data_IF_808329236645
#
_entry.id   IF_808329236645
#
_cell.length_a   1.000
_cell.length_b   1.000
_cell.length_c   1.000
_cell.angle_alpha   90.00
_cell.angle_beta   90.00
_cell.angle_gamma   90.00
#
_symmetry.space_group_name_H-M   'P 1'
#
loop_
_entity.id
_entity.type
_entity.pdbx_description
1 polymer ?
#
# COMPACT_ATOMS: atom_id res chain seq x y z
N UNK A 1 -10.97 -7.14 -5.50
CA UNK A 1 -11.76 -5.79 -5.40
C UNK A 1 -11.59 -4.73 -6.34
N UNK A 2 -10.33 -4.34 -6.93
CA UNK A 2 -9.99 -3.38 -7.76
C UNK A 2 -10.24 -3.51 -9.24
N UNK A 3 -10.27 -4.47 -9.23
CA UNK A 3 -10.69 -5.21 -10.67
C UNK A 3 -12.47 -4.74 -10.88
N UNK A 4 -13.28 -4.93 -9.85
CA UNK A 4 -14.46 -4.81 -9.58
C UNK A 4 -15.09 -3.11 -9.67
N UNK A 5 -13.90 -2.30 -9.00
CA UNK A 5 -14.44 -0.94 -8.96
C UNK A 5 -14.20 -0.28 -10.84
N UNK A 6 -12.68 -0.70 -11.39
CA UNK A 6 -12.90 -0.64 -12.69
C UNK A 6 -14.15 -1.10 -13.80
N UNK A 7 -14.42 -2.13 -13.25
CA UNK A 7 -15.68 -2.52 -13.97
C UNK A 7 -16.50 -2.18 -13.85
N UNK A 8 -16.93 -1.18 -12.94
CA UNK A 8 -18.31 -0.08 -12.17
C UNK A 8 -17.88 1.39 -12.83
N UNK A 9 -16.74 1.38 -13.65
CA UNK A 9 -16.44 2.57 -14.56
C UNK A 9 -15.57 3.35 -13.67
N UNK A 10 -15.41 3.27 -12.68
CA UNK A 10 -14.25 3.93 -11.27
C UNK A 10 -13.34 4.45 -11.75
N UNK A 11 -12.72 5.47 -11.22
CA UNK A 11 -11.33 6.29 -11.23
C UNK A 11 -10.14 5.69 -10.06
N UNK A 12 -9.77 4.54 -10.42
CA UNK A 12 -9.33 4.00 -8.68
C UNK A 12 -8.06 3.97 -9.03
N UNK A 13 -6.89 4.37 -7.97
CA UNK A 13 -5.89 3.80 -7.45
C UNK A 13 -5.92 2.94 -6.39
N UNK A 14 -4.69 2.12 -6.66
CA UNK A 14 -4.22 1.30 -5.91
C UNK A 14 -3.12 1.31 -4.74
N UNK A 15 -2.87 1.38 -3.13
CA UNK A 15 -2.15 1.46 -3.05
C UNK A 15 -0.70 0.67 -2.93
N UNK A 16 0.49 0.57 -3.51
CA UNK A 16 1.15 -0.16 -3.05
C UNK A 16 1.91 0.02 -1.71
N UNK A 17 2.22 -1.39 -1.08
CA UNK A 17 2.67 -0.69 0.43
C UNK A 17 4.04 -1.19 0.18
N UNK A 18 5.10 -0.07 -0.22
CA UNK A 18 5.95 -0.03 -0.97
C UNK A 18 7.49 -0.37 0.14
N UNK A 19 8.19 -0.88 -0.58
CA UNK A 19 9.53 -0.72 0.14
C UNK A 19 10.14 0.80 0.19
N UNK A 20 10.75 0.96 0.78
CA UNK A 20 10.96 2.35 0.72
C UNK A 20 12.78 2.63 0.23
N UNK A 21 13.12 1.72 -0.46
CA UNK A 21 14.61 1.71 -0.39
C UNK A 21 14.77 0.79 -1.75
N UNK A 22 13.85 -0.43 -1.84
CA UNK A 22 13.74 -1.14 -3.33
C UNK A 22 12.24 -1.26 -4.04
N UNK A 23 12.60 -0.40 -5.11
CA UNK A 23 11.23 -0.74 -6.06
C UNK A 23 11.24 -2.21 -6.04
N UNK A 24 9.75 -2.69 -5.77
CA UNK A 24 9.44 -3.98 -6.27
C UNK A 24 10.03 -5.16 -4.49
N UNK A 25 10.27 -4.43 -3.83
CA UNK A 25 10.79 -5.06 -2.40
C UNK A 25 11.78 -6.25 -2.94
N UNK A 26 11.20 -7.24 -2.55
CA UNK A 26 12.13 -8.64 -2.52
C UNK A 26 11.29 -9.64 -3.82
N UNK A 27 10.93 -8.73 -4.86
CA UNK A 27 9.91 -9.83 -5.70
C UNK A 27 11.57 -10.94 -6.40
N UNK A 28 12.47 -10.27 -6.74
CA UNK A 28 13.60 -10.95 -7.44
C UNK A 28 13.86 -12.18 -6.61
N UNK A 29 14.01 -12.72 -5.58
CA UNK A 29 14.26 -13.37 -4.45
C UNK A 29 13.34 -14.44 -3.79
N UNK A 30 12.14 -13.93 -4.12
CA UNK A 30 10.59 -14.76 -4.38
C UNK A 30 10.12 -14.53 -2.92
N UNK A 31 10.40 -13.31 -2.48
CA UNK A 31 9.76 -12.71 -1.69
C UNK A 31 7.68 -12.63 -1.67
N UNK A 32 7.02 -13.08 -0.26
CA UNK A 32 5.99 -12.85 -0.71
C UNK A 32 5.15 -11.75 0.31
N UNK A 33 5.43 -10.86 0.42
CA UNK A 33 4.23 -9.71 0.61
C UNK A 33 3.40 -8.91 -0.61
N UNK A 34 2.38 -7.62 -0.39
CA UNK A 34 1.81 -7.47 -1.10
C UNK A 34 2.39 -6.30 -2.31
N UNK A 35 3.39 -5.63 -2.19
CA UNK A 35 3.92 -5.37 -3.07
C UNK A 35 4.64 -6.11 -4.24
N UNK A 36 5.20 -7.51 -3.65
CA UNK A 36 5.94 -8.58 -4.86
C UNK A 36 4.63 -9.41 -5.57
N UNK A 37 3.59 -9.33 -4.69
CA UNK A 37 2.07 -9.34 -5.54
C UNK A 37 1.90 -8.76 -6.76
N UNK A 38 1.99 -7.16 -6.43
CA UNK A 38 1.69 -6.32 -7.71
C UNK A 38 2.52 -6.54 -8.61
N UNK A 39 3.61 -6.58 -8.32
CA UNK A 39 4.85 -7.04 -9.44
C UNK A 39 4.82 -8.16 -9.97
N UNK A 40 4.45 -9.22 -9.60
CA UNK A 40 4.24 -10.82 -9.83
C UNK A 40 2.88 -10.72 -10.92
N UNK A 41 1.62 -9.81 -10.66
CA UNK A 41 0.62 -9.55 -11.76
C UNK A 41 0.54 -8.54 -12.59
N UNK A 42 1.48 -7.85 -12.92
CA UNK A 42 1.36 -6.87 -13.64
C UNK A 42 2.48 -6.32 -14.26
N UNK A 43 2.68 -5.12 -15.02
CA UNK A 43 3.64 -5.28 -15.65
C UNK A 43 4.77 -3.44 -14.96
N UNK A 44 4.33 -3.78 -13.76
CA UNK A 44 4.17 -2.73 -12.57
C UNK A 44 6.48 -2.54 -12.92
N UNK A 45 6.81 -3.39 -13.15
CA UNK A 45 8.23 -3.16 -12.85
C UNK A 45 8.28 -1.74 -14.24
N UNK A 46 7.97 -2.17 -14.91
CA UNK A 46 8.15 -0.60 -16.05
C UNK A 46 8.23 -0.01 -15.44
N UNK A 47 7.40 0.48 -14.71
CA UNK A 47 7.21 2.35 -13.93
C UNK A 47 8.26 2.14 -12.68
N UNK A 48 9.03 1.42 -12.13
CA UNK A 48 9.50 1.84 -11.02
C UNK A 48 10.97 1.10 -11.15
N UNK A 49 11.24 -0.14 -11.71
CA UNK A 49 12.60 -0.70 -11.92
C UNK A 49 13.93 0.34 -13.05
N UNK A 50 12.93 1.44 -13.35
CA UNK A 50 13.82 2.41 -13.61
C UNK A 50 14.95 3.30 -12.88
N UNK A 51 14.38 3.17 -11.45
CA UNK A 51 15.24 3.66 -10.10
C UNK A 51 16.13 2.72 -9.68
N UNK A 52 16.28 1.59 -10.27
CA UNK A 52 17.41 0.34 -9.57
C UNK A 52 18.45 0.53 -10.92
N UNK A 53 19.92 0.11 -10.10
CA UNK A 53 20.84 -0.36 -10.84
C UNK A 53 21.07 -1.24 -12.09
N UNK A 54 20.30 -2.16 -12.08
CA UNK A 54 20.06 -2.87 -12.66
C UNK A 54 18.55 -3.05 -13.60
N UNK A 55 18.41 -1.47 -14.13
CA UNK A 55 17.12 -1.60 -14.44
C UNK A 55 17.33 -1.78 -16.62
N UNK A 56 18.61 -1.94 -16.67
CA UNK A 56 18.79 -2.60 -18.13
C UNK A 56 18.42 -3.99 -18.36
N UNK A 57 18.44 -4.78 -17.71
CA UNK A 57 18.05 -6.25 -17.76
C UNK A 57 16.87 -6.31 -17.87
N UNK A 58 16.22 -5.40 -18.02
CA UNK A 58 14.50 -4.92 -18.16
C UNK A 58 14.44 -3.88 -19.12
N UNK A 59 15.04 -3.50 -19.84
CA UNK A 59 15.42 -2.66 -21.36
C UNK A 59 14.75 -1.51 -20.82
N UNK A 60 15.47 -1.08 -19.55
CA UNK A 60 14.67 0.15 -19.13
C UNK A 60 15.86 1.52 -18.79
N UNK A 61 15.70 2.24 -19.25
CA UNK A 61 17.17 3.36 -18.75
C UNK A 61 16.92 3.68 -17.39
N UNK A 62 18.32 3.83 -16.57
CA UNK A 62 18.72 3.82 -15.40
C UNK A 62 18.70 5.37 -14.62
N UNK A 63 17.44 5.70 -13.99
CA UNK A 63 17.39 7.37 -13.07
C UNK A 63 17.43 7.15 -11.45
N UNK A 64 18.87 7.47 -11.51
CA UNK A 64 18.98 7.78 -9.80
C UNK A 64 18.33 8.44 -8.94
N UNK A 65 17.30 9.75 -9.38
CA UNK A 65 16.87 10.68 -8.67
C UNK A 65 15.98 10.93 -7.81
N UNK A 66 14.43 9.47 -7.64
CA UNK A 66 13.81 9.42 -7.48
C UNK A 66 13.43 7.88 -6.16
N UNK A 67 14.60 7.54 -6.19
CA UNK A 67 14.93 6.20 -5.30
C UNK A 67 15.88 6.60 -4.29
N UNK A 68 16.05 6.08 -2.94
CA UNK A 68 14.66 5.50 -2.31
C UNK A 68 13.96 6.94 -1.77
N UNK A 69 12.78 6.47 -1.74
CA UNK A 69 11.40 7.39 -1.29
C UNK A 69 11.73 8.31 -0.50
N UNK A 70 11.40 9.19 -0.57
CA UNK A 70 11.37 10.26 0.51
C UNK A 70 11.41 9.81 1.91
N UNK A 71 11.76 10.31 3.32
CA UNK A 71 11.45 9.22 4.56
C UNK A 71 9.80 10.12 4.60
N UNK A 72 9.86 10.88 4.75
CA UNK A 72 8.83 11.64 5.52
C UNK A 72 7.62 11.87 4.46
N UNK A 73 7.53 12.08 2.97
CA UNK A 73 6.94 12.50 2.29
C UNK A 73 6.76 11.99 0.99
N UNK A 74 7.49 10.92 0.40
CA UNK A 74 7.81 10.17 0.25
C UNK A 74 6.56 9.00 -1.16
N UNK A 75 6.54 9.48 -2.13
CA UNK A 75 5.44 8.65 -2.43
C UNK A 75 5.88 8.43 -4.24
N UNK A 76 5.41 7.23 -5.11
CA UNK A 76 5.56 7.74 -6.76
C UNK A 76 4.16 7.09 -7.16
N UNK A 77 3.72 7.83 -8.17
CA UNK A 77 2.63 7.21 -8.91
C UNK A 77 2.78 6.61 -9.75
N UNK A 78 2.19 6.36 -10.46
CA UNK A 78 2.24 4.85 -11.83
C UNK A 78 1.01 5.01 -12.43
N UNK A 79 0.62 5.63 -13.78
CA UNK A 79 -0.46 5.64 -14.04
C UNK A 79 -0.65 4.10 -15.49
N UNK A 80 -1.75 3.58 -16.10
CA UNK A 80 -2.35 2.59 -16.64
C UNK A 80 -1.32 1.28 -16.37
N UNK A 81 -1.04 0.71 -15.28
CA UNK A 81 -0.54 -0.30 -14.83
C UNK A 81 -1.35 -1.78 -15.29
N UNK A 82 -0.75 -2.33 -16.28
CA UNK A 82 -1.43 -3.63 -16.78
C UNK A 82 -1.29 -4.68 -16.01
N UNK A 83 -2.62 -5.33 -15.42
CA UNK A 83 -2.45 -6.70 -14.57
C UNK A 83 -2.95 -7.36 -15.88
N UNK A 84 -2.20 -8.38 -15.85
CA UNK A 84 -2.09 -9.47 -16.54
C UNK A 84 -2.20 -11.03 -16.32
N UNK A 85 -1.71 -11.04 -14.78
CA UNK A 85 -1.94 -12.79 -14.12
C UNK A 85 -3.28 -12.35 -13.08
N UNK A 86 -3.94 -13.69 -12.74
CA UNK A 86 -4.73 -13.98 -11.96
C UNK A 86 -4.29 -13.98 -10.30
N UNK A 87 -4.92 -14.92 -9.34
CA UNK A 87 -4.15 -15.01 -7.96
C UNK A 87 -3.63 -15.62 -7.81
N UNK A 88 -2.52 -15.57 -6.50
CA UNK A 88 -1.36 -16.35 -6.73
C UNK A 88 -1.75 -17.84 -6.11
N UNK A 89 -3.01 -17.86 -5.20
CA UNK A 89 -3.53 -19.03 -4.76
C UNK A 89 -4.32 -19.94 -6.50
N UNK A 90 -4.50 -19.42 -7.21
CA UNK A 90 -4.48 -20.23 -8.89
C UNK A 90 -2.93 -20.23 -9.53
N UNK A 91 -2.20 -19.89 -8.67
CA UNK A 91 -0.86 -19.79 -9.79
C UNK A 91 -0.68 -18.72 -10.44
N UNK A 92 -0.80 -17.70 -10.47
CA UNK A 92 -1.29 -16.38 -11.24
C UNK A 92 -0.96 -16.86 -12.36
N UNK A 93 -2.94 -17.48 -12.97
CA UNK A 93 -2.95 -18.03 -14.28
C UNK A 93 -2.71 -16.56 -15.23
N UNK A 94 -2.51 -16.89 -16.63
CA UNK A 94 -2.68 -15.54 -17.55
C UNK A 94 -4.20 -15.17 -17.45
N UNK A 95 -4.56 -13.82 -17.41
CA UNK A 95 -5.92 -12.85 -18.02
C UNK A 95 -6.24 -13.52 -19.00
N UNK A 96 -7.45 -13.83 -19.66
CA UNK A 96 -7.87 -13.89 -20.88
C UNK A 96 -8.35 -12.11 -21.07
N UNK A 97 -8.41 -11.33 -20.60
CA UNK A 97 -8.84 -9.90 -20.35
C UNK A 97 -8.27 -9.17 -19.24
N UNK A 98 -6.55 -8.72 -19.44
CA UNK A 98 -5.89 -7.93 -18.94
C UNK A 98 -6.31 -6.50 -18.58
N UNK A 99 -6.51 -5.58 -17.69
CA UNK A 99 -6.96 -4.35 -17.25
C UNK A 99 -6.00 -3.52 -16.83
N UNK A 100 -6.29 -2.43 -17.17
CA UNK A 100 -5.35 -1.39 -16.08
C UNK A 100 -5.68 -0.75 -15.11
N UNK A 101 -4.82 -0.07 -13.77
CA UNK A 101 -5.60 0.69 -13.05
C UNK A 101 -4.36 0.90 -12.36
N UNK A 102 -4.17 2.47 -11.67
CA UNK A 102 -3.09 3.07 -11.15
C UNK A 102 -2.61 2.76 -10.06
N UNK A 103 -1.20 2.56 -9.51
CA UNK A 103 -0.68 2.34 -8.42
C UNK A 103 -0.23 3.62 -8.08
N UNK A 104 0.36 3.43 -6.57
CA UNK A 104 0.44 4.81 -5.67
C UNK A 104 1.31 3.90 -4.87
N UNK A 105 2.21 3.95 -4.89
CA UNK A 105 3.97 3.42 -3.84
C UNK A 105 4.13 4.43 -2.84
N UNK A 106 3.53 4.25 -1.65
CA UNK A 106 4.26 4.87 -0.85
C UNK A 106 4.72 3.80 0.95
N UNK A 107 6.15 4.46 1.36
CA UNK A 107 6.17 2.87 2.15
C UNK A 107 6.12 3.73 3.63
N UNK A 108 5.37 2.69 4.38
CA UNK A 108 5.34 2.34 6.15
C UNK A 108 6.56 2.90 6.99
N UNK A 109 6.32 3.14 8.37
CA UNK A 109 7.86 2.84 9.14
C UNK A 109 7.74 1.68 9.45
N UNK A 110 9.16 0.85 9.00
CA UNK A 110 9.65 -0.16 9.02
C UNK A 110 9.95 -0.39 10.90
N UNK A 111 9.01 -1.16 11.82
CA UNK A 111 9.30 -1.78 13.04
C UNK A 111 9.68 -0.68 13.93
N UNK A 112 8.86 0.51 13.97
CA UNK A 112 8.27 1.94 14.87
C UNK A 112 8.44 0.85 15.85
N UNK A 113 8.69 2.36 16.85
CA UNK A 113 8.64 2.09 18.28
C UNK A 113 7.71 2.12 18.77
N UNK A 114 7.22 1.38 20.11
CA UNK A 114 5.85 1.63 19.69
C UNK A 114 5.89 1.43 21.92
N UNK A 115 4.65 1.87 22.02
CA UNK A 115 3.90 2.06 23.23
C UNK A 115 2.79 0.99 23.75
N UNK A 116 2.77 0.55 24.87
CA UNK A 116 1.38 -0.42 25.17
C UNK A 116 0.81 0.61 26.31
N UNK A 117 -0.76 0.41 26.13
CA UNK A 117 -1.63 1.24 26.73
C UNK A 117 -1.98 0.79 28.41
N UNK A 118 -2.90 1.04 28.76
CA UNK A 118 -3.31 0.31 30.14
C UNK A 118 -4.14 -1.05 29.96
N UNK A 119 -5.05 -1.29 28.56
CA UNK A 119 -5.46 -2.57 27.91
C UNK A 119 -4.67 -3.43 27.60
N UNK A 120 -3.38 -2.80 27.28
CA UNK A 120 -2.36 -4.33 26.61
C UNK A 120 -2.41 -4.06 25.38
N UNK A 121 -2.88 -2.64 24.76
CA UNK A 121 -2.95 -2.41 23.53
C UNK A 121 -2.00 -1.89 22.41
N UNK A 122 -1.03 -2.37 21.54
CA UNK A 122 0.04 -1.65 21.12
C UNK A 122 -0.09 -0.48 20.04
N UNK A 123 0.70 0.31 20.06
CA UNK A 123 0.49 1.79 19.56
C UNK A 123 1.32 2.04 19.22
N UNK A 124 1.93 3.63 17.57
CA UNK A 124 2.90 3.84 17.72
C UNK A 124 3.20 4.91 18.98
N UNK A 125 4.84 4.83 19.34
CA UNK A 125 4.87 6.57 19.82
C UNK A 125 4.42 7.37 19.47
N UNK A 126 3.65 8.32 20.12
CA UNK A 126 3.51 9.77 20.64
C UNK A 126 4.48 10.58 18.88
N UNK A 127 5.91 10.10 19.04
CA UNK A 127 6.58 11.37 17.93
C UNK A 127 6.45 10.93 16.72
N UNK A 128 5.78 9.19 16.21
CA UNK A 128 5.73 8.87 14.97
C UNK A 128 4.51 8.89 14.63
N UNK A 129 3.15 9.44 15.53
CA UNK A 129 1.76 9.49 14.55
C UNK A 129 1.80 10.70 13.82
N UNK A 130 2.69 11.80 14.18
CA UNK A 130 2.32 12.82 12.50
C UNK A 130 3.09 12.67 11.30
N UNK A 131 4.56 11.55 11.60
CA UNK A 131 4.84 11.45 10.39
C UNK A 131 4.20 10.26 9.87
N UNK A 132 3.22 9.46 10.57
CA UNK A 132 2.66 8.18 9.81
C UNK A 132 1.14 9.26 8.99
N UNK A 133 0.16 9.84 9.58
CA UNK A 133 -0.12 10.59 9.06
C UNK A 133 0.19 11.47 7.53
N UNK A 134 1.31 12.05 7.88
CA UNK A 134 1.67 12.71 6.26
C UNK A 134 1.96 11.69 5.67
N UNK A 135 2.33 10.72 5.94
CA UNK A 135 2.39 9.38 4.56
C UNK A 135 0.66 8.99 4.14
N UNK A 136 -0.29 8.94 5.12
CA UNK A 136 -1.28 8.62 4.82
C UNK A 136 -2.11 10.25 4.38
N UNK A 137 -1.59 10.96 4.43
CA UNK A 137 -2.00 12.21 3.44
C UNK A 137 -1.27 12.18 1.93
N UNK A 138 -0.17 11.79 1.56
CA UNK A 138 0.96 11.93 0.94
C UNK A 138 -0.02 10.54 -0.16
N UNK A 139 -0.43 9.42 0.37
CA UNK A 139 -1.14 8.59 -0.73
C UNK A 139 -2.58 8.86 -0.94
N UNK A 140 -3.07 9.81 -0.30
CA UNK A 140 -4.45 10.14 -0.61
C UNK A 140 -4.44 12.30 -1.19
N UNK A 141 -3.40 12.63 -1.43
CA UNK A 141 -3.17 13.63 -2.19
C UNK A 141 -2.44 13.11 -3.65
N UNK A 142 -2.04 12.38 -4.15
CA UNK A 142 -0.84 11.89 -5.01
C UNK A 142 -2.55 11.41 -5.91
N UNK A 143 -3.46 10.71 -5.37
CA UNK A 143 -4.62 9.80 -5.55
C UNK A 143 -5.64 11.36 -6.02
N UNK A 144 -5.58 12.20 -5.56
CA UNK A 144 -6.51 13.08 -5.74
C UNK A 144 -5.89 14.33 -6.85
N UNK A 145 -4.67 14.42 -7.09
CA UNK A 145 -3.67 14.88 -7.38
C UNK A 145 -4.26 14.59 -9.41
N UNK A 146 -4.40 12.88 -9.31
CA UNK A 146 -4.10 12.54 -10.47
C UNK A 146 -5.67 12.07 -11.03
N UNK A 147 -6.76 12.64 -9.84
CA UNK A 147 -8.11 12.51 -10.18
C UNK A 147 -8.84 11.13 -9.57
N UNK A 148 -8.15 10.39 -9.20
CA UNK A 148 -8.31 9.14 -8.16
C UNK A 148 -9.12 9.68 -7.04
N UNK A 149 -11.06 9.24 -7.53
CA UNK A 149 -11.38 9.29 -6.35
C UNK A 149 -11.89 7.88 -5.97
N UNK A 150 -11.18 6.96 -5.91
CA UNK A 150 -11.72 5.29 -5.85
C UNK A 150 -10.61 5.02 -4.76
N UNK A 151 -10.21 4.29 -3.76
CA UNK A 151 -9.00 3.52 -3.33
C UNK A 151 -9.25 2.45 -3.36
N UNK A 152 -8.07 1.62 -3.44
CA UNK A 152 -7.70 0.35 -3.03
C UNK A 152 -6.58 0.36 -1.50
N UNK A 153 -7.14 0.43 -0.73
CA UNK A 153 -5.97 0.60 0.17
C UNK A 153 -6.01 -0.64 1.19
N UNK A 154 -4.67 -1.34 2.15
CA UNK A 154 -4.68 -2.05 3.35
C UNK A 154 -4.09 -1.62 4.18
N UNK A 155 -3.81 -2.77 5.04
CA UNK A 155 -3.10 -2.80 6.25
C UNK A 155 -1.97 -2.16 6.25
N UNK A 156 -2.01 -0.82 5.73
CA UNK A 156 -0.35 -0.21 5.86
C UNK A 156 0.55 -0.73 6.45
N UNK A 157 1.76 -1.42 6.68
CA UNK A 157 3.07 -1.73 7.38
C UNK A 157 2.89 -2.46 7.91
N UNK A 158 1.39 -2.99 8.27
CA UNK A 158 1.01 -3.85 9.41
C UNK A 158 1.44 -5.51 9.47
N UNK A 159 2.33 -5.83 8.84
CA UNK A 159 2.77 -7.39 8.50
C UNK A 159 4.31 -7.12 8.38
N UNK A 160 4.98 -7.29 7.89
CA UNK A 160 6.58 -7.20 7.84
C UNK A 160 7.48 -5.68 8.62
N UNK A 161 6.49 -5.29 8.38
CA UNK A 161 6.89 -3.45 9.25
C UNK A 161 6.36 -3.15 10.43
N UNK A 162 5.75 -4.40 11.10
CA UNK A 162 5.19 -4.19 12.45
C UNK A 162 4.51 -2.93 12.77
N UNK A 163 4.21 -2.33 11.85
CA UNK A 163 3.35 -1.25 12.72
C UNK A 163 1.60 -1.73 13.26
N UNK A 164 1.06 -0.96 14.36
CA UNK A 164 0.22 -2.04 14.71
C UNK A 164 -1.20 -1.56 14.33
N UNK A 165 -1.68 -2.14 13.99
CA UNK A 165 -3.24 -2.05 12.48
C UNK A 165 -4.34 -1.34 13.36
N UNK A 166 -4.34 -1.48 14.76
CA UNK A 166 -5.41 -0.48 15.38
C UNK A 166 -4.92 0.84 14.87
N UNK A 167 -4.03 1.12 15.46
CA UNK A 167 -3.22 2.62 15.49
C UNK A 167 -3.38 3.05 13.96
N UNK A 168 -2.65 2.00 13.20
CA UNK A 168 -2.75 2.18 11.46
C UNK A 168 -4.59 2.34 10.48
N UNK A 169 -5.00 1.80 11.43
CA UNK A 169 -7.16 1.96 11.15
C UNK A 169 -7.59 3.46 11.36
N UNK A 170 -7.10 3.61 12.51
CA UNK A 170 -7.38 4.97 13.40
C UNK A 170 -6.59 5.84 12.71
N UNK A 171 -5.48 6.26 12.31
CA UNK A 171 -4.83 7.11 11.44
C UNK A 171 -4.89 7.56 9.86
N UNK A 172 -5.68 6.18 9.74
CA UNK A 172 -6.77 6.69 8.18
C UNK A 172 -7.70 7.42 8.41
N UNK A 173 -8.45 6.50 9.33
CA UNK A 173 -10.42 7.79 9.46
C UNK A 173 -9.62 8.70 10.23
N UNK A 174 -8.82 9.13 11.50
CA UNK A 174 -8.54 10.54 11.25
C UNK A 174 -8.01 11.59 10.39
N UNK A 175 -7.25 10.76 9.35
CA UNK A 175 -6.38 11.92 8.24
C UNK A 175 -7.76 11.79 7.07
N UNK A 176 -9.17 11.05 6.99
CA UNK A 176 -9.99 10.89 6.00
C UNK A 176 -11.30 12.36 6.44
N UNK A 177 -10.84 12.47 7.96
CA UNK A 177 -11.83 13.28 8.14
C UNK A 177 -11.27 14.93 8.26
N UNK A 178 -10.09 15.10 8.10
CA UNK A 178 -9.56 16.27 7.99
C UNK A 178 -9.76 16.96 6.39
N UNK A 179 -10.31 18.50 6.64
CA UNK A 179 -10.96 18.82 5.58
C UNK A 179 -11.17 18.97 4.09
N UNK A 180 -9.62 18.80 4.48
CA UNK A 180 -8.63 18.09 2.77
C UNK A 180 -9.35 16.84 2.27
N UNK A 181 -9.87 15.81 3.18
CA UNK A 181 -9.97 14.45 2.46
C UNK A 181 -11.68 13.81 3.00
N UNK A 182 -12.32 14.71 3.54
CA UNK A 182 -13.75 14.07 4.18
C UNK A 182 -14.74 13.87 2.87
N UNK A 183 -15.11 14.51 2.08
CA UNK A 183 -15.85 14.63 0.88
C UNK A 183 -14.87 14.02 -0.17
N UNK A 184 -13.38 13.94 -0.38
CA UNK A 184 -13.13 13.87 -1.74
C UNK A 184 -13.13 12.85 -2.05
N UNK A 185 -12.98 11.27 -1.76
CA UNK A 185 -13.57 10.01 -2.46
C UNK A 185 -14.74 9.38 -2.02
N UNK A 186 -15.35 9.18 -3.51
CA UNK A 186 -16.56 8.10 -3.46
C UNK A 186 -16.28 6.95 -2.83
N UNK A 187 -15.25 6.07 -2.94
CA UNK A 187 -15.08 4.55 -2.36
C UNK A 187 -13.75 4.52 -1.99
N UNK A 188 -13.51 4.26 -0.45
CA UNK A 188 -12.13 3.24 -0.02
C UNK A 188 -12.58 2.24 0.45
N UNK A 189 -12.12 1.46 -0.25
CA UNK A 189 -11.63 -0.75 0.53
C UNK A 189 -10.43 -0.62 1.33
N UNK A 190 -10.74 -1.35 2.13
CA UNK A 190 -9.50 -1.82 2.35
C UNK A 190 -9.66 -3.43 2.29
N UNK A 191 -8.72 -3.89 1.49
CA UNK A 191 -8.39 -4.91 0.72
C UNK A 191 -7.60 -5.82 1.99
N UNK A 192 -7.89 -6.72 2.83
CA UNK A 192 -6.84 -6.84 3.68
C UNK A 192 -6.96 -8.13 3.67
N UNK A 193 -5.94 -9.17 3.40
CA UNK A 193 -5.68 -10.65 3.26
C UNK A 193 -4.96 -11.11 4.18
N UNK A 194 -5.45 -11.54 4.94
CA UNK A 194 -4.83 -12.31 6.68
C UNK A 194 -3.60 -13.75 6.10
N UNK A 195 -2.19 -13.34 6.04
CA UNK A 195 -1.09 -14.54 6.42
C UNK A 195 -0.30 -14.65 7.36
N UNK A 196 0.36 -15.20 7.46
CA UNK A 196 1.26 -15.61 8.65
C UNK A 196 2.51 -14.53 9.15
N UNK A 197 2.47 -13.45 8.17
CA UNK A 197 2.84 -11.60 8.81
C UNK A 197 1.95 -10.86 9.40
N UNK A 198 0.69 -11.41 9.59
CA UNK A 198 -0.41 -10.72 9.87
C UNK A 198 -0.75 -10.76 11.63
N UNK A 199 0.15 -12.09 11.81
CA UNK A 199 -0.54 -12.06 13.66
C UNK A 199 1.05 -12.21 14.06
N UNK A 200 1.30 -11.23 15.16
CA UNK A 200 2.24 -11.60 15.85
C UNK A 200 2.09 -10.86 17.55
N UNK A 201 3.20 -11.56 18.46
CA UNK A 201 2.88 -10.78 19.82
C UNK A 201 2.00 -9.59 20.35
N UNK A 202 2.45 -8.67 19.36
CA UNK A 202 1.51 -7.25 19.61
C UNK A 202 0.65 -7.27 18.50
N UNK A 203 -0.01 -8.36 17.89
CA UNK A 203 -1.16 -8.57 17.11
C UNK A 203 -1.94 -9.61 16.97
N UNK A 204 -2.45 -9.90 18.38
CA UNK A 204 -2.69 -11.47 18.21
C UNK A 204 -3.84 -11.82 17.25
N UNK A 205 -4.87 -10.91 16.70
CA UNK A 205 -6.40 -10.73 16.30
C UNK A 205 -6.11 -10.45 14.88
N UNK A 206 -5.10 -10.41 13.78
CA UNK A 206 -4.95 -10.36 12.49
C UNK A 206 -4.94 -9.08 12.28
N UNK A 207 -4.89 -8.52 10.58
CA UNK A 207 -5.04 -7.04 10.33
C UNK A 207 -6.66 -6.64 10.04
N UNK A 208 -6.93 -7.95 9.83
CA UNK A 208 -8.59 -7.47 9.12
C UNK A 208 -9.67 -6.81 10.76
N UNK A 209 -9.33 -7.46 11.64
CA UNK A 209 -10.63 -7.20 12.88
C UNK A 209 -10.23 -5.54 13.64
N UNK A 210 -9.49 -5.32 13.77
CA UNK A 210 -8.99 -3.83 14.08
C UNK A 210 -9.42 -3.05 12.63
N UNK A 211 -8.99 -2.71 11.26
CA UNK A 211 -10.30 -1.83 10.31
C UNK A 211 -11.46 -2.36 10.74
N UNK A 212 -11.61 -3.47 10.49
CA UNK A 212 -13.47 -3.54 10.56
C UNK A 212 -14.00 -2.94 11.50
N UNK A 213 -13.22 -2.70 12.63
CA UNK A 213 -13.41 -2.30 14.43
C UNK A 213 -13.73 -0.57 14.07
N UNK A 214 -12.52 -0.16 13.09
CA UNK A 214 -12.44 1.16 13.16
C UNK A 214 -13.88 1.68 12.11
N UNK A 215 -13.70 1.43 11.02
CA UNK A 215 -14.74 1.55 9.98
C UNK A 215 -16.42 1.21 9.82
N UNK A 216 -16.02 -0.08 10.73
CA UNK A 216 -17.33 -0.56 10.78
C UNK A 216 -18.35 -1.36 9.70
N UNK A 217 -17.36 -2.02 9.18
CA UNK A 217 -18.10 -3.16 7.94
C UNK A 217 -17.84 -4.11 8.25
#
# INVERSE_FOLDING_TARGET
>A
MAHRLVELGGSVAVLNMASRQNPGGGVRHGAGAQEEYLFRCSNYFRSLYQFVWYASEYNLEERAALYPLDRDYGGAYSPDVTVFRGTEKEGYPKLEQPWKVAFIAVAALNKPELVIDSAGQYWLSPALVEPTKRKIRTIYRIALEHGHDQMVLGAFGCGAFANPPAHIARLFHEVLREDEFSLAFSHIVFAIVENHNSYSWFNPEGNFKPFKREFGV
#
